data_IF_225235608044
#
_entry.id   IF_225235608044
#
_cell.length_a   1.000
_cell.length_b   1.000
_cell.length_c   1.000
_cell.angle_alpha   90.00
_cell.angle_beta   90.00
_cell.angle_gamma   90.00
#
_symmetry.space_group_name_H-M   'P 1'
#
loop_
_entity.id
_entity.type
_entity.pdbx_description
1 polymer ?
#
# COMPACT_ATOMS: atom_id res chain seq x y z
N UNK A 1 -27.66 6.74 2.97
CA UNK A 1 -26.35 8.32 3.47
C UNK A 1 -25.36 7.63 4.60
N UNK A 2 -24.10 8.55 4.78
CA UNK A 2 -23.09 8.39 5.57
C UNK A 2 -23.00 8.93 6.81
N UNK A 3 -22.86 7.77 8.11
CA UNK A 3 -22.61 8.38 9.33
C UNK A 3 -21.67 9.28 10.01
N UNK A 4 -21.75 10.54 10.59
CA UNK A 4 -20.68 11.31 11.25
C UNK A 4 -20.50 10.80 12.57
N UNK A 5 -19.63 10.34 12.86
CA UNK A 5 -18.64 10.39 13.75
C UNK A 5 -18.78 11.54 15.05
N UNK A 6 -19.57 12.19 15.93
CA UNK A 6 -18.91 12.96 16.60
C UNK A 6 -19.12 12.99 18.18
N UNK A 7 -19.89 12.13 18.73
CA UNK A 7 -20.11 11.35 19.95
C UNK A 7 -19.25 10.22 20.30
N UNK A 8 -19.34 10.17 21.87
CA UNK A 8 -18.92 9.20 22.93
C UNK A 8 -20.03 7.64 22.46
N UNK A 9 -20.82 8.11 22.59
CA UNK A 9 -21.98 6.95 22.06
C UNK A 9 -21.74 6.30 21.40
N UNK A 10 -21.55 7.24 19.93
CA UNK A 10 -21.35 6.35 18.37
C UNK A 10 -19.99 6.04 18.62
N UNK A 11 -19.13 5.97 18.77
CA UNK A 11 -17.73 5.77 18.55
C UNK A 11 -17.78 4.37 19.46
N UNK A 12 -18.61 4.33 20.94
CA UNK A 12 -18.49 2.93 21.99
C UNK A 12 -19.75 2.07 20.78
N UNK A 13 -20.66 2.41 20.64
CA UNK A 13 -21.28 1.45 19.14
C UNK A 13 -20.08 0.67 18.09
N UNK A 14 -19.43 2.00 17.37
CA UNK A 14 -18.42 1.55 16.78
C UNK A 14 -17.43 0.32 17.28
N UNK A 15 -17.16 0.36 18.56
CA UNK A 15 -16.15 -0.62 19.62
C UNK A 15 -16.75 -1.89 19.72
N UNK A 16 -18.04 -1.91 20.11
CA UNK A 16 -19.31 -3.32 20.32
C UNK A 16 -19.29 -3.99 19.03
N UNK A 17 -19.52 -3.36 17.84
CA UNK A 17 -19.85 -3.48 16.31
C UNK A 17 -18.45 -4.54 15.69
N UNK A 18 -17.19 -3.93 15.76
CA UNK A 18 -16.42 -4.68 15.19
C UNK A 18 -15.49 -4.83 16.31
N UNK A 19 -14.77 -6.29 15.21
CA UNK A 19 -13.66 -7.02 16.09
C UNK A 19 -12.25 -6.74 15.36
N UNK A 20 -12.41 -6.44 14.16
CA UNK A 20 -11.24 -6.44 13.52
C UNK A 20 -10.87 -4.78 12.62
N UNK A 21 -9.67 -3.61 13.32
CA UNK A 21 -10.09 -2.62 12.77
C UNK A 21 -8.72 -2.33 11.73
N UNK A 22 -8.65 -2.17 10.39
CA UNK A 22 -7.93 -1.99 9.20
C UNK A 22 -7.79 -0.53 9.10
N UNK A 23 -6.34 -0.33 9.01
CA UNK A 23 -5.97 1.38 8.94
C UNK A 23 -5.16 1.17 7.60
N UNK A 24 -5.25 2.27 6.99
CA UNK A 24 -4.41 2.42 6.38
C UNK A 24 -3.43 3.95 7.26
N UNK A 25 -2.41 3.86 6.23
CA UNK A 25 -1.17 4.48 7.15
C UNK A 25 -0.94 6.13 7.31
N UNK A 26 -0.58 6.26 6.05
CA UNK A 26 -0.56 8.14 5.30
C UNK A 26 -2.04 8.50 5.26
N UNK A 27 -1.76 9.40 6.06
CA UNK A 27 -2.97 10.56 6.10
C UNK A 27 -3.94 9.64 7.39
N UNK A 28 -3.82 8.82 7.53
CA UNK A 28 -4.84 8.07 9.12
C UNK A 28 -3.87 8.04 10.17
N UNK A 29 -2.97 8.10 10.39
CA UNK A 29 -1.83 7.62 11.27
C UNK A 29 -1.05 8.64 11.47
N UNK A 30 -0.40 9.13 10.26
CA UNK A 30 0.62 9.87 10.42
C UNK A 30 1.02 10.94 8.78
N UNK A 31 1.19 11.84 8.85
CA UNK A 31 1.30 12.89 7.60
C UNK A 31 3.01 12.96 7.51
N UNK A 32 4.27 11.95 6.68
CA UNK A 32 5.19 12.05 6.66
C UNK A 32 6.01 11.18 7.48
N UNK A 33 6.42 12.15 8.47
CA UNK A 33 7.20 11.69 9.64
C UNK A 33 6.11 12.49 11.40
N UNK A 34 5.26 12.96 10.19
CA UNK A 34 4.63 13.96 11.67
C UNK A 34 3.44 12.74 11.81
N UNK A 35 3.17 12.37 13.13
CA UNK A 35 2.17 11.32 13.66
C UNK A 35 0.55 12.52 14.22
N UNK A 36 0.00 11.90 13.84
CA UNK A 36 -1.34 13.01 14.09
C UNK A 36 -2.15 12.68 15.34
N UNK A 37 -2.63 13.38 15.88
CA UNK A 37 -2.87 13.95 16.95
C UNK A 37 -3.69 12.40 17.64
N UNK A 38 -3.37 12.11 18.86
CA UNK A 38 -3.67 11.55 19.45
C UNK A 38 -3.93 9.88 19.42
N UNK A 39 -3.23 9.46 18.54
CA UNK A 39 -2.86 8.11 17.91
C UNK A 39 -2.27 7.09 18.81
N UNK A 40 -1.40 7.18 19.35
CA UNK A 40 -1.34 5.65 19.91
C UNK A 40 -2.12 5.61 21.05
N UNK A 41 -3.03 6.83 21.55
CA UNK A 41 -4.00 6.44 22.79
C UNK A 41 -5.21 6.02 21.60
N UNK A 42 -5.53 6.11 20.83
CA UNK A 42 -7.06 5.79 20.02
C UNK A 42 -6.36 3.89 19.69
N UNK A 43 -5.09 4.52 19.51
CA UNK A 43 -4.55 2.70 19.18
C UNK A 43 -4.44 1.41 20.43
N UNK A 44 -4.25 2.50 21.62
CA UNK A 44 -4.37 1.72 22.90
C UNK A 44 -5.47 1.16 23.35
N UNK A 45 -6.86 2.03 23.01
CA UNK A 45 -8.24 1.96 23.31
C UNK A 45 -8.40 0.84 22.60
N UNK A 46 -8.63 0.67 21.49
CA UNK A 46 -8.89 -0.76 20.68
C UNK A 46 -8.08 -1.76 21.10
N UNK A 47 -6.63 -1.75 21.82
CA UNK A 47 -6.08 -3.05 22.29
C UNK A 47 -6.53 -3.41 23.74
N UNK A 48 -6.99 -2.08 24.44
CA UNK A 48 -7.94 -2.55 25.68
C UNK A 48 -9.22 -3.14 25.89
N UNK A 49 -9.57 -3.05 24.52
CA UNK A 49 -10.81 -3.64 24.26
C UNK A 49 -10.20 -4.69 23.71
N UNK A 50 -9.91 -5.69 23.71
CA UNK A 50 -9.35 -7.21 23.03
C UNK A 50 -9.47 -6.81 20.93
N UNK A 51 -9.42 -5.45 20.60
CA UNK A 51 -9.69 -5.73 18.98
C UNK A 51 -8.52 -6.02 18.28
N UNK A 52 -8.48 -6.57 17.33
CA UNK A 52 -7.38 -6.53 16.51
C UNK A 52 -7.07 -5.35 15.37
N UNK A 53 -5.80 -5.04 15.79
CA UNK A 53 -5.12 -4.20 14.82
C UNK A 53 -4.55 -4.53 13.58
N UNK A 54 -5.06 -4.08 12.38
CA UNK A 54 -4.13 -4.25 11.24
C UNK A 54 -3.81 -2.87 10.35
N UNK A 55 -2.66 -2.83 10.41
CA UNK A 55 -2.01 -1.74 9.01
C UNK A 55 -2.22 -2.47 7.55
N UNK A 56 -2.91 -1.42 6.73
CA UNK A 56 -2.97 -2.21 5.25
C UNK A 56 -2.70 -0.66 4.60
N UNK A 57 -1.63 -0.76 4.06
CA UNK A 57 -0.52 0.53 3.58
C UNK A 57 -0.20 -0.01 1.63
N UNK A 58 -0.66 1.06 0.77
CA UNK A 58 -0.13 1.00 -0.53
C UNK A 58 1.36 1.54 -0.86
N UNK A 59 2.01 2.57 0.22
CA UNK A 59 3.41 2.52 0.38
C UNK A 59 4.13 1.74 0.00
N UNK A 60 4.39 1.17 -1.30
CA UNK A 60 5.50 -0.03 -1.16
C UNK A 60 7.21 0.49 -0.39
N UNK A 61 7.23 1.75 -0.48
CA UNK A 61 8.92 1.99 -0.20
C UNK A 61 9.30 1.73 1.10
N UNK A 62 8.68 0.71 2.02
CA UNK A 62 9.05 0.30 3.17
C UNK A 62 8.71 -1.14 3.12
N UNK A 63 9.76 -2.23 3.75
CA UNK A 63 9.35 -3.24 3.88
C UNK A 63 8.17 -2.90 5.36
N UNK A 64 7.84 -4.07 5.97
CA UNK A 64 7.32 -4.17 7.26
C UNK A 64 8.62 -4.46 8.36
N UNK A 65 9.70 -4.73 8.25
CA UNK A 65 10.89 -4.19 9.24
C UNK A 65 11.00 -2.93 9.28
N UNK A 66 10.79 -2.15 8.09
CA UNK A 66 11.10 -0.34 8.14
C UNK A 66 9.83 0.05 8.20
N UNK A 67 8.60 -0.63 8.65
CA UNK A 67 7.33 -0.48 9.51
C UNK A 67 7.53 -0.53 10.81
N UNK A 68 7.92 -1.54 11.63
CA UNK A 68 8.03 -1.72 12.70
C UNK A 68 9.26 -0.69 12.95
N UNK A 69 10.05 -0.29 12.51
CA UNK A 69 10.82 0.81 13.26
C UNK A 69 10.09 1.95 13.20
N UNK A 70 9.67 2.55 11.63
CA UNK A 70 8.66 3.75 12.06
C UNK A 70 7.74 3.85 13.42
N UNK A 71 6.93 2.85 13.55
CA UNK A 71 5.84 2.66 14.41
C UNK A 71 6.54 3.01 16.03
N UNK A 72 7.67 2.32 16.11
CA UNK A 72 8.52 2.50 17.33
C UNK A 72 8.80 3.83 17.33
N UNK A 73 9.75 4.44 16.27
CA UNK A 73 9.94 5.91 16.20
C UNK A 73 9.02 7.00 16.59
N UNK A 74 7.49 6.84 16.42
CA UNK A 74 6.54 7.40 16.30
C UNK A 74 5.85 7.12 17.60
N UNK A 75 6.47 6.71 18.19
CA UNK A 75 5.70 6.20 19.67
C UNK A 75 4.61 5.56 19.97
N UNK A 76 3.86 4.82 18.79
CA UNK A 76 3.24 3.43 19.20
C UNK A 76 3.41 2.07 19.31
N UNK A 77 3.82 1.79 20.92
CA UNK A 77 4.81 0.43 20.76
C UNK A 77 3.86 -0.95 20.66
N UNK A 78 4.38 -1.63 20.60
CA UNK A 78 3.54 -3.33 20.74
C UNK A 78 3.10 -3.15 19.39
N UNK A 79 3.87 -3.03 18.26
CA UNK A 79 2.99 -3.47 16.56
C UNK A 79 3.94 -5.00 16.51
N UNK A 80 3.22 -5.86 15.91
CA UNK A 80 4.21 -6.70 15.19
C UNK A 80 3.94 -6.87 14.11
N UNK A 81 4.89 -7.79 13.13
CA UNK A 81 4.85 -7.92 11.93
C UNK A 81 4.02 -8.25 11.03
N UNK A 82 3.21 -9.27 11.91
CA UNK A 82 2.01 -10.02 11.54
C UNK A 82 0.75 -9.45 11.08
N UNK A 83 0.66 -7.84 12.03
CA UNK A 83 -0.39 -6.89 12.08
C UNK A 83 -0.18 -5.64 10.71
N UNK A 84 1.03 -5.72 9.97
CA UNK A 84 1.50 -4.97 8.90
C UNK A 84 1.30 -5.47 7.59
N UNK A 85 0.35 -5.16 6.80
CA UNK A 85 0.55 -5.52 5.17
C UNK A 85 0.38 -4.09 4.51
N UNK A 86 2.02 -4.32 3.85
CA UNK A 86 2.44 -3.24 2.71
C UNK A 86 2.29 -3.58 1.45
N UNK A 87 1.84 -2.95 0.20
CA UNK A 87 1.83 -3.30 -1.07
C UNK A 87 3.01 -3.89 -1.52
N UNK A 88 4.30 -3.74 -0.66
CA UNK A 88 5.27 -4.59 -1.00
C UNK A 88 5.58 -5.40 -0.51
N UNK A 89 4.95 -5.87 0.81
CA UNK A 89 4.66 -7.61 0.64
C UNK A 89 3.75 -8.34 0.06
N UNK A 90 2.67 -7.67 -0.25
CA UNK A 90 1.60 -8.00 -1.07
C UNK A 90 1.87 -8.65 -2.29
N UNK A 91 2.87 -7.89 -3.38
CA UNK A 91 3.41 -7.88 -3.91
C UNK A 91 4.41 -9.20 -3.99
N UNK A 92 4.92 -9.31 -3.09
CA UNK A 92 6.22 -10.24 -2.71
C UNK A 92 5.47 -11.84 -2.55
N UNK A 93 4.28 -11.73 -1.90
CA UNK A 93 3.32 -13.03 -1.44
C UNK A 93 2.58 -13.52 -2.87
N UNK A 94 2.04 -12.16 -4.02
CA UNK A 94 2.26 -12.51 -5.11
C UNK A 94 2.85 -13.35 -6.00
N UNK A 95 3.86 -12.77 -5.85
CA UNK A 95 5.12 -13.42 -6.53
C UNK A 95 5.64 -14.95 -6.37
N UNK A 96 5.07 -15.13 -4.98
CA UNK A 96 5.82 -16.43 -4.55
C UNK A 96 4.15 -17.68 -4.41
N UNK A 97 3.39 -17.13 -4.15
CA UNK A 97 2.18 -18.08 -4.10
C UNK A 97 1.17 -18.11 -5.63
N UNK A 98 1.28 -16.73 -6.32
CA UNK A 98 0.21 -16.79 -7.12
C UNK A 98 1.03 -17.19 -8.12
N UNK A 99 1.95 -16.31 -9.21
CA UNK A 99 2.77 -16.62 -10.08
C UNK A 99 3.93 -17.55 -9.74
N UNK A 100 4.35 -17.90 -8.74
CA UNK A 100 4.82 -19.20 -8.63
C UNK A 100 6.12 -19.28 -9.10
N UNK A 101 6.48 -17.64 -9.16
CA UNK A 101 7.98 -17.76 -9.79
C UNK A 101 8.93 -18.47 -9.30
N UNK A 102 9.90 -19.20 -10.17
CA UNK A 102 10.78 -19.98 -10.01
C UNK A 102 11.93 -19.31 -9.08
N UNK A 103 12.52 -20.18 -8.02
CA UNK A 103 13.55 -19.45 -6.90
C UNK A 103 15.03 -18.95 -7.63
N UNK A 104 15.27 -19.95 -9.08
CA UNK A 104 16.40 -19.41 -9.63
C UNK A 104 16.42 -18.38 -10.18
N UNK A 105 14.85 -17.77 -10.50
CA UNK A 105 14.83 -16.58 -11.48
C UNK A 105 14.50 -15.48 -10.60
N UNK A 106 15.14 -14.27 -11.25
CA UNK A 106 15.25 -12.52 -10.89
C UNK A 106 14.08 -11.71 -11.19
N UNK A 107 13.97 -10.93 -9.83
CA UNK A 107 12.91 -9.56 -9.87
C UNK A 107 13.43 -8.70 -10.43
N UNK A 108 13.20 -8.16 -11.63
CA UNK A 108 13.39 -6.75 -11.91
C UNK A 108 12.33 -5.46 -11.08
N UNK A 109 12.97 -4.78 -10.46
CA UNK A 109 12.20 -4.12 -9.61
C UNK A 109 12.69 -2.16 -10.31
N UNK A 110 11.28 -1.58 -10.69
CA UNK A 110 11.13 -0.18 -10.82
C UNK A 110 10.32 0.09 -9.35
N UNK A 111 11.24 0.56 -8.48
CA UNK A 111 10.97 0.43 -7.18
C UNK A 111 11.91 1.18 -6.22
N UNK A 112 11.19 1.26 -4.99
CA UNK A 112 12.31 1.49 -3.47
C UNK A 112 12.62 0.16 -2.83
N UNK A 113 13.55 0.41 -2.12
CA UNK A 113 14.01 -0.60 -1.14
C UNK A 113 13.33 -1.39 -0.43
N UNK A 114 12.00 -1.11 -0.20
CA UNK A 114 10.86 -1.85 0.51
C UNK A 114 10.62 -3.05 0.05
N UNK A 115 10.44 -2.93 -1.01
CA UNK A 115 10.28 -4.15 -2.02
C UNK A 115 10.74 -5.03 -2.35
N UNK A 116 12.38 -4.75 -2.62
CA UNK A 116 13.42 -6.13 -2.72
C UNK A 116 13.87 -6.74 -1.22
N UNK A 117 13.80 -5.78 -0.29
CA UNK A 117 14.04 -6.63 1.39
C UNK A 117 12.38 -7.42 1.37
N UNK A 118 11.61 -7.45 0.96
CA UNK A 118 10.33 -8.07 1.35
C UNK A 118 10.58 -9.46 0.24
N UNK A 119 10.94 -9.01 -1.04
CA UNK A 119 11.45 -10.12 -1.66
C UNK A 119 12.77 -10.95 -1.54
N UNK A 120 13.45 -10.37 -0.77
CA UNK A 120 15.08 -11.45 -0.80
C UNK A 120 14.01 -12.04 0.89
N UNK A 121 13.52 -11.95 1.61
CA UNK A 121 13.01 -12.79 2.41
C UNK A 121 12.38 -13.76 1.97
N UNK A 122 11.58 -13.68 0.92
CA UNK A 122 11.57 -14.93 0.35
C UNK A 122 11.77 -15.65 -0.51
N UNK A 123 13.04 -15.34 -0.44
CA UNK A 123 14.63 -15.88 -1.19
C UNK A 123 14.48 -15.93 -2.71
N UNK A 124 13.90 -14.41 -2.98
CA UNK A 124 14.13 -14.10 -4.61
C UNK A 124 15.33 -13.50 -4.75
N UNK A 125 15.72 -13.22 -5.49
CA UNK A 125 17.13 -12.47 -5.98
C UNK A 125 16.30 -11.48 -6.99
N UNK A 126 16.69 -9.99 -6.62
CA UNK A 126 16.43 -8.92 -6.98
C UNK A 126 17.55 -8.13 -8.26
N UNK A 127 17.33 -7.51 -9.27
CA UNK A 127 17.81 -6.56 -9.74
C UNK A 127 16.71 -5.14 -10.29
N UNK A 128 17.72 -4.24 -10.52
CA UNK A 128 17.16 -3.07 -10.61
C UNK A 128 17.42 -2.29 -9.44
N UNK A 129 15.90 -1.48 -9.06
CA UNK A 129 15.38 -1.07 -7.65
C UNK A 129 17.03 0.35 -7.37
N UNK A 130 17.25 -0.21 -6.22
CA UNK A 130 18.41 0.53 -5.84
C UNK A 130 19.38 0.39 -5.84
N UNK A 131 19.95 -0.27 -7.14
CA UNK A 131 21.49 -0.51 -7.50
C UNK A 131 22.28 1.15 -7.92
N UNK A 132 22.90 0.99 -6.94
CA UNK A 132 23.90 2.63 -6.84
C UNK A 132 24.38 2.72 -8.63
N UNK A 133 24.57 1.95 -9.33
CA UNK A 133 25.11 2.14 -10.66
C UNK A 133 23.81 2.67 -11.78
N UNK A 134 22.77 2.37 -11.50
CA UNK A 134 21.83 2.94 -12.05
C UNK A 134 21.41 4.11 -11.46
N UNK A 135 21.91 4.68 -10.57
CA UNK A 135 21.36 5.85 -9.65
C UNK A 135 22.46 6.77 -10.17
N UNK A 136 23.88 6.49 -10.24
CA UNK A 136 24.78 7.40 -10.38
C UNK A 136 24.87 7.20 -12.53
N UNK A 137 24.94 6.26 -12.79
CA UNK A 137 24.54 6.21 -14.46
C UNK A 137 23.08 6.91 -14.93
N UNK A 138 22.10 7.22 -14.19
CA UNK A 138 20.97 7.99 -14.69
C UNK A 138 20.90 9.64 -14.42
N UNK A 139 22.22 10.15 -14.27
CA UNK A 139 22.88 11.67 -14.55
C UNK A 139 22.74 11.65 -15.64
N UNK A 140 23.98 11.48 -16.14
CA UNK A 140 23.60 11.53 -17.81
C UNK A 140 22.93 10.47 -18.71
N UNK A 141 22.14 10.68 -19.34
CA UNK A 141 22.16 9.45 -20.12
C UNK A 141 22.74 9.28 -21.89
N UNK A 142 22.83 8.13 -21.33
CA UNK A 142 23.46 7.28 -22.92
C UNK A 142 22.70 6.07 -23.24
N UNK A 143 22.02 6.25 -25.04
CA UNK A 143 21.44 5.22 -25.58
C UNK A 143 22.14 4.39 -25.76
N UNK A 144 23.77 4.39 -26.06
CA UNK A 144 24.83 2.87 -26.09
C UNK A 144 25.22 2.48 -24.81
N UNK A 145 24.10 2.74 -23.55
CA UNK A 145 24.54 2.07 -22.50
C UNK A 145 24.58 0.48 -22.41
N UNK A 146 25.84 -0.42 -22.99
CA UNK A 146 25.50 -1.85 -22.90
C UNK A 146 24.10 -2.43 -21.70
N UNK A 147 24.20 -2.23 -20.73
CA UNK A 147 23.05 -2.86 -19.99
C UNK A 147 21.83 -2.92 -21.20
N UNK A 148 21.19 -1.89 -21.66
CA UNK A 148 20.18 -1.65 -22.54
C UNK A 148 20.18 -3.26 -23.73
N UNK A 149 21.34 -3.25 -24.18
CA UNK A 149 21.66 -4.88 -25.30
C UNK A 149 21.85 -6.26 -24.28
N UNK A 150 22.32 -6.14 -23.33
CA UNK A 150 22.32 -7.48 -22.36
C UNK A 150 21.84 -7.32 -21.10
N UNK A 151 20.43 -7.67 -21.36
CA UNK A 151 19.33 -7.88 -20.24
C UNK A 151 19.69 -9.46 -19.75
N UNK A 152 19.31 -9.14 -18.25
CA UNK A 152 19.74 -10.53 -17.55
C UNK A 152 18.38 -11.48 -18.05
N UNK A 153 18.85 -12.46 -18.63
CA UNK A 153 17.93 -13.65 -19.04
C UNK A 153 17.65 -14.37 -17.43
N UNK A 154 17.95 -14.15 -16.63
CA UNK A 154 17.62 -14.89 -15.29
C UNK A 154 16.19 -13.51 -14.73
N UNK A 155 16.05 -12.56 -15.61
CA UNK A 155 14.39 -11.90 -15.17
C UNK A 155 13.88 -12.75 -15.75
N UNK A 156 12.80 -13.34 -14.55
CA UNK A 156 11.81 -13.82 -15.03
C UNK A 156 10.19 -12.81 -14.36
N UNK A 157 10.28 -11.57 -14.19
CA UNK A 157 9.25 -10.97 -13.48
C UNK A 157 9.95 -9.39 -13.58
N UNK A 158 9.19 -8.61 -13.71
CA UNK A 158 9.10 -7.49 -13.71
C UNK A 158 7.79 -6.68 -12.45
N UNK A 159 8.19 -6.34 -11.46
CA UNK A 159 7.72 -5.44 -10.57
C UNK A 159 7.73 -3.66 -10.29
N UNK A 160 6.90 -2.87 -10.57
CA UNK A 160 7.11 -1.44 -10.69
C UNK A 160 6.04 -1.09 -9.04
N UNK A 161 6.93 0.11 -8.72
CA UNK A 161 6.26 0.51 -7.77
C UNK A 161 6.83 1.72 -7.69
N UNK A 162 6.65 2.78 -6.79
CA UNK A 162 6.54 4.48 -6.44
C UNK A 162 8.90 4.36 -6.32
N UNK A 163 9.04 5.03 -7.02
CA UNK A 163 10.72 5.37 -7.19
C UNK A 163 10.86 6.96 -7.38
N UNK A 164 11.56 7.02 -6.33
CA UNK A 164 12.29 8.92 -5.95
C UNK A 164 13.38 9.13 -6.71
N UNK A 165 14.37 7.91 -6.95
CA UNK A 165 15.31 8.04 -7.92
C UNK A 165 15.01 7.59 -9.17
N UNK A 166 14.09 7.94 -9.65
CA UNK A 166 13.90 8.03 -10.94
C UNK A 166 14.70 8.68 -12.33
N UNK A 167 15.20 7.66 -13.03
CA UNK A 167 15.28 8.43 -13.96
C UNK A 167 15.36 7.82 -15.42
N UNK A 168 15.83 8.32 -16.34
CA UNK A 168 15.21 7.76 -17.77
C UNK A 168 15.88 6.59 -18.44
N UNK A 169 17.32 5.71 -17.99
CA UNK A 169 18.09 4.54 -17.70
C UNK A 169 17.00 3.53 -17.34
N UNK A 170 16.53 3.98 -15.76
CA UNK A 170 15.90 2.59 -14.84
C UNK A 170 14.46 2.50 -15.84
N UNK A 171 13.71 3.64 -16.68
CA UNK A 171 12.62 4.06 -17.14
C UNK A 171 12.64 2.77 -18.60
N UNK A 172 13.89 3.25 -19.22
CA UNK A 172 14.30 2.32 -20.42
C UNK A 172 14.65 1.16 -20.37
N UNK A 173 15.66 0.63 -19.22
CA UNK A 173 15.96 -0.90 -19.07
C UNK A 173 14.45 -1.37 -18.78
N UNK A 174 13.68 -0.33 -18.00
CA UNK A 174 12.16 -1.22 -17.53
C UNK A 174 11.37 -1.76 -18.62
N UNK A 175 11.42 -0.82 -19.57
CA UNK A 175 10.82 -0.62 -21.07
C UNK A 175 11.48 -2.07 -21.74
N UNK A 176 12.57 -2.12 -21.96
CA UNK A 176 13.48 -3.37 -22.10
C UNK A 176 13.05 -4.62 -21.59
N UNK A 177 12.89 -4.93 -20.81
CA UNK A 177 12.32 -6.11 -19.88
C UNK A 177 11.18 -6.30 -20.19
N UNK A 178 10.36 -5.12 -20.19
CA UNK A 178 8.24 -5.15 -20.70
C UNK A 178 8.37 -6.00 -22.45
N UNK A 179 9.21 -5.96 -23.01
CA UNK A 179 9.94 -5.86 -24.39
C UNK A 179 10.27 -7.37 -24.53
N UNK A 180 10.89 -8.02 -23.47
CA UNK A 180 11.79 -8.58 -23.91
C UNK A 180 10.90 -9.71 -24.25
N UNK A 181 10.84 -11.15 -24.71
CA UNK A 181 10.59 -12.38 -24.71
C UNK A 181 9.23 -12.86 -25.72
N UNK A 182 8.50 -11.28 -26.56
CA UNK A 182 7.66 -11.27 -27.21
C UNK A 182 6.57 -10.88 -25.96
N UNK A 183 6.67 -9.95 -25.21
CA UNK A 183 5.91 -9.42 -24.12
C UNK A 183 5.87 -10.50 -23.36
N UNK A 184 6.21 -11.66 -23.11
CA UNK A 184 5.71 -12.78 -22.16
C UNK A 184 6.14 -12.48 -20.81
N UNK A 185 7.40 -11.56 -20.23
CA UNK A 185 7.74 -11.28 -19.27
C UNK A 185 6.64 -10.70 -17.85
N UNK A 186 6.13 -11.29 -17.11
CA UNK A 186 4.66 -10.83 -16.13
C UNK A 186 5.37 -9.67 -15.96
N UNK A 187 4.11 -8.87 -15.39
CA UNK A 187 4.32 -7.19 -15.32
C UNK A 187 3.11 -6.74 -14.26
N UNK A 188 4.02 -6.83 -12.92
CA UNK A 188 3.14 -6.73 -11.93
C UNK A 188 3.44 -5.06 -11.25
N UNK A 189 2.41 -4.58 -10.44
CA UNK A 189 2.24 -3.28 -10.00
C UNK A 189 2.01 -3.31 -8.48
N UNK A 190 3.24 -2.87 -7.32
CA UNK A 190 2.18 -2.49 -6.32
C UNK A 190 1.04 -2.00 -5.91
N UNK A 191 0.88 -0.38 -6.63
CA UNK A 191 -0.39 -0.17 -6.16
C UNK A 191 -0.39 0.99 -8.02
N UNK A 192 -1.59 1.54 -7.99
CA UNK A 192 -1.72 2.65 -9.01
C UNK A 192 -2.23 3.50 -8.80
N UNK A 193 -1.52 3.85 -7.08
CA UNK A 193 -2.17 5.25 -7.14
C UNK A 193 -1.56 6.37 -7.67
N UNK A 194 -2.39 7.41 -8.00
CA UNK A 194 -1.92 8.92 -9.54
C UNK A 194 -0.55 9.64 -8.45
N UNK A 195 -1.00 9.64 -7.30
CA UNK A 195 -0.03 10.48 -6.31
C UNK A 195 -0.23 10.66 -4.94
N UNK A 196 1.10 10.58 -4.34
CA UNK A 196 1.95 10.27 -3.03
C UNK A 196 1.56 11.76 -1.92
N UNK A 197 0.94 11.40 -1.18
CA UNK A 197 0.66 12.44 -0.29
C UNK A 197 2.10 12.78 0.53
N UNK A 198 2.86 14.32 0.74
CA UNK A 198 3.59 14.55 1.23
C UNK A 198 3.86 15.84 1.94
N UNK A 199 4.55 16.13 2.97
CA UNK A 199 4.20 17.54 3.83
C UNK A 199 3.68 18.86 3.34
N UNK A 200 2.26 18.21 3.04
CA UNK A 200 1.05 18.81 2.49
C UNK A 200 0.81 19.42 0.81
N UNK A 201 1.81 18.45 0.21
CA UNK A 201 1.70 18.72 -0.82
C UNK A 201 1.25 17.38 -1.75
N UNK A 202 0.98 16.88 -3.00
CA UNK A 202 0.78 15.77 -3.81
C UNK A 202 2.17 15.66 -4.65
N UNK A 203 2.97 14.85 -4.46
CA UNK A 203 3.58 14.49 -4.98
C UNK A 203 3.37 12.99 -6.49
N UNK A 204 4.56 12.39 -7.11
CA UNK A 204 3.82 11.68 -8.05
C UNK A 204 4.08 10.47 -7.46
N UNK A 205 2.88 9.70 -7.42
CA UNK A 205 2.70 7.87 -7.09
C UNK A 205 2.80 7.20 -7.82
N UNK A 206 2.89 5.84 -7.61
CA UNK A 206 3.58 4.97 -7.80
C UNK A 206 2.70 4.86 -9.41
N UNK A 207 1.35 4.76 -9.18
CA UNK A 207 0.75 4.52 -10.60
C UNK A 207 0.87 5.33 -12.09
N UNK A 208 1.70 6.35 -11.75
CA UNK A 208 2.14 7.81 -12.68
C UNK A 208 3.18 7.00 -12.94
N UNK A 209 4.14 6.23 -12.54
CA UNK A 209 5.37 5.96 -12.99
C UNK A 209 5.12 4.59 -13.65
N UNK A 210 4.31 4.06 -13.20
CA UNK A 210 4.03 2.73 -13.91
C UNK A 210 3.78 3.27 -15.51
N UNK A 211 2.33 3.82 -15.32
CA UNK A 211 1.81 4.41 -16.20
C UNK A 211 2.72 4.64 -17.69
N UNK A 212 4.11 5.25 -17.30
CA UNK A 212 4.87 5.76 -18.28
C UNK A 212 5.46 4.73 -18.80
N UNK A 213 5.89 3.46 -18.22
CA UNK A 213 6.35 2.47 -18.62
C UNK A 213 5.19 1.36 -19.73
N UNK A 214 4.16 1.19 -18.79
CA UNK A 214 2.80 0.78 -19.19
C UNK A 214 2.58 1.41 -20.63
N UNK A 215 2.20 2.64 -20.95
CA UNK A 215 2.18 3.25 -22.11
C UNK A 215 2.94 2.86 -23.34
N UNK A 216 4.12 3.73 -23.01
CA UNK A 216 5.73 2.85 -23.79
C UNK A 216 5.81 1.26 -24.11
N UNK A 217 5.61 0.22 -23.55
CA UNK A 217 5.08 -0.85 -23.74
C UNK A 217 4.12 -1.20 -24.30
N UNK A 218 3.10 -0.79 -24.03
CA UNK A 218 1.75 -1.34 -24.54
C UNK A 218 1.41 -2.24 -23.71
N UNK A 219 1.48 -2.42 -22.99
CA UNK A 219 1.04 -3.80 -21.85
C UNK A 219 0.36 -2.75 -20.45
N UNK A 220 -0.20 -3.86 -20.01
CA UNK A 220 -1.06 -3.14 -18.82
C UNK A 220 -0.58 -4.20 -17.97
N UNK A 221 -0.20 -3.84 -16.11
CA UNK A 221 0.10 -4.33 -15.45
C UNK A 221 -0.96 -5.92 -15.37
N UNK A 222 -0.60 -6.44 -15.21
CA UNK A 222 -1.28 -8.16 -15.06
C UNK A 222 -1.93 -8.50 -13.75
N UNK A 223 -1.14 -8.09 -12.75
CA UNK A 223 -1.84 -7.92 -11.25
C UNK A 223 -0.83 -6.22 -10.21
N UNK A 224 -1.97 -5.94 -9.62
CA UNK A 224 -1.76 -4.80 -8.83
C UNK A 224 -2.59 -5.89 -7.56
N UNK A 225 -0.87 -5.52 -6.85
CA UNK A 225 -0.98 -6.04 -5.68
C UNK A 225 -1.78 -5.01 -4.54
N UNK A 226 -1.45 -3.78 -4.02
CA UNK A 226 -2.14 -2.55 -3.42
C UNK A 226 -4.07 -2.46 -3.90
N UNK A 227 -4.18 -2.08 -2.70
CA UNK A 227 -5.51 -1.44 -2.61
C UNK A 227 -6.07 -0.63 -3.78
N UNK A 228 -7.56 -0.45 -4.57
CA UNK A 228 -8.32 -1.39 -4.10
C UNK A 228 -8.44 -3.01 -4.47
N UNK A 229 -6.96 -3.45 -5.03
CA UNK A 229 -7.70 -4.60 -5.02
C UNK A 229 -7.18 -6.23 -3.63
N UNK A 230 -8.26 -6.78 -4.30
CA UNK A 230 -8.71 -8.08 -2.78
C UNK A 230 -7.40 -8.82 -2.78
N UNK A 231 -6.11 -8.62 -3.46
CA UNK A 231 -5.22 -9.57 -3.20
C UNK A 231 -4.58 -9.76 -1.74
N UNK A 232 -4.49 -8.29 -1.15
CA UNK A 232 -4.12 -7.89 0.07
C UNK A 232 -5.12 -8.51 0.94
N UNK A 233 -6.47 -8.11 0.26
CA UNK A 233 -7.59 -8.23 1.67
C UNK A 233 -7.27 -10.23 1.53
N UNK A 234 -7.07 -10.59 0.51
CA UNK A 234 -6.80 -11.73 0.86
C UNK A 234 -6.04 -12.72 1.99
N UNK A 235 -4.98 -11.65 1.62
CA UNK A 235 -3.52 -12.50 2.12
C UNK A 235 -4.10 -12.48 3.88
N UNK A 236 -4.68 -10.83 4.01
CA UNK A 236 -5.12 -10.78 5.79
C UNK A 236 -6.06 -11.62 5.77
N UNK A 237 -6.88 -12.02 5.22
CA UNK A 237 -8.02 -13.55 5.29
C UNK A 237 -7.50 -14.67 5.60
N UNK A 238 -6.43 -14.99 4.81
CA UNK A 238 -5.37 -15.92 5.49
C UNK A 238 -5.02 -16.13 6.71
N UNK A 239 -4.68 -15.11 7.03
CA UNK A 239 -3.56 -14.87 7.99
C UNK A 239 -4.78 -14.56 9.30
N UNK A 240 -5.94 -14.00 9.43
CA UNK A 240 -6.97 -13.65 10.39
C UNK A 240 -8.19 -14.44 9.93
N UNK A 241 -8.01 -15.99 9.97
CA UNK A 241 -9.41 -16.60 9.39
C UNK A 241 -10.82 -15.92 9.66
N UNK A 242 -10.79 -15.42 11.13
CA UNK A 242 -12.01 -15.38 11.47
C UNK A 242 -12.76 -13.94 10.76
N UNK A 243 -11.92 -13.18 10.52
CA UNK A 243 -12.32 -12.28 9.58
C UNK A 243 -12.72 -12.54 8.40
N UNK A 244 -11.78 -13.47 8.00
CA UNK A 244 -12.46 -14.11 6.64
C UNK A 244 -14.06 -14.60 6.99
N UNK A 245 -14.73 -15.39 7.94
CA UNK A 245 -16.00 -15.86 8.03
C UNK A 245 -16.85 -15.22 8.39
N UNK A 246 -16.96 -14.18 9.21
CA UNK A 246 -17.33 -13.07 9.67
C UNK A 246 -16.77 -11.38 9.27
N UNK A 247 -16.37 -11.41 7.43
CA UNK A 247 -15.98 -9.71 7.32
C UNK A 247 -16.83 -8.35 7.68
N UNK A 248 -18.12 -8.79 8.13
CA UNK A 248 -19.27 -7.53 8.77
C UNK A 248 -18.51 -7.09 10.09
N UNK A 249 -17.46 -7.76 10.56
CA UNK A 249 -17.25 -7.19 11.92
C UNK A 249 -15.72 -6.75 11.86
N UNK A 250 -15.44 -6.74 10.52
CA UNK A 250 -14.25 -5.59 10.26
C UNK A 250 -14.95 -4.23 9.73
N UNK A 251 -13.73 -3.39 10.36
CA UNK A 251 -14.00 -2.06 9.56
C UNK A 251 -12.70 -1.67 9.27
N UNK A 252 -12.96 -1.10 8.10
CA UNK A 252 -11.78 -0.63 6.85
C UNK A 252 -11.94 1.14 7.21
N UNK A 253 -10.41 1.90 7.77
CA UNK A 253 -10.34 2.95 8.47
C UNK A 253 -9.31 3.85 7.18
N UNK A 254 -9.32 4.91 6.31
CA UNK A 254 -8.53 5.28 5.63
C UNK A 254 -9.37 6.64 5.14
N UNK A 255 -8.08 7.17 4.04
CA UNK A 255 -8.84 8.77 4.32
C UNK A 255 -8.96 8.82 2.54
N UNK A 256 -9.23 7.73 1.55
CA UNK A 256 -9.63 7.65 0.06
C UNK A 256 -10.34 6.98 -0.39
N UNK A 257 -11.43 7.66 -1.22
CA UNK A 257 -12.53 7.00 -1.53
C UNK A 257 -12.74 5.72 -2.14
N UNK A 258 -11.55 6.14 -3.53
CA UNK A 258 -11.39 5.28 -4.57
C UNK A 258 -10.20 3.70 -4.11
N UNK A 259 -9.71 4.11 -3.07
CA UNK A 259 -8.18 2.94 -2.62
C UNK A 259 -9.49 2.37 -1.90
N UNK A 260 -9.44 3.03 0.09
CA UNK A 260 -9.74 2.14 1.16
C UNK A 260 -11.07 1.78 1.13
N UNK A 261 -12.08 2.73 0.74
CA UNK A 261 -13.22 2.62 0.83
C UNK A 261 -13.96 1.57 -0.04
N UNK A 262 -13.19 1.36 -1.12
CA UNK A 262 -13.55 0.43 -2.12
C UNK A 262 -12.59 -0.62 -1.49
N UNK A 263 -11.84 -0.97 -1.41
CA UNK A 263 -11.19 -2.20 -0.83
C UNK A 263 -11.72 -2.93 0.56
N UNK A 264 -12.18 -1.81 0.95
CA UNK A 264 -13.00 -2.13 2.71
C UNK A 264 -14.15 -2.84 1.81
N UNK A 265 -15.11 -2.31 1.31
CA UNK A 265 -16.32 -2.37 0.90
C UNK A 265 -16.25 -3.84 -0.24
N UNK A 266 -15.41 -3.72 -1.09
CA UNK A 266 -15.39 -5.02 -1.86
C UNK A 266 -14.43 -6.11 -0.98
N UNK A 267 -13.83 -6.08 -0.26
CA UNK A 267 -13.70 -7.14 1.14
C UNK A 267 -14.74 -7.26 2.06
N UNK A 268 -16.38 -6.88 2.04
CA UNK A 268 -17.61 -7.10 2.49
C UNK A 268 -17.45 -6.04 3.78
N UNK A 269 -16.26 -5.41 4.19
CA UNK A 269 -15.72 -5.03 5.79
C UNK A 269 -17.07 -3.66 5.50
N UNK A 270 -17.33 -2.97 6.64
CA UNK A 270 -18.09 -2.07 6.55
C UNK A 270 -16.83 -0.92 7.00
N UNK A 271 -16.63 0.58 6.70
CA UNK A 271 -15.75 1.55 6.22
C UNK A 271 -16.07 2.58 7.03
N UNK A 272 -15.09 3.53 7.58
CA UNK A 272 -14.30 4.57 8.16
C UNK A 272 -13.99 5.49 7.65
N UNK A 273 -14.19 6.20 6.74
CA UNK A 273 -13.35 7.54 6.07
C UNK A 273 -12.98 8.32 7.29
N UNK A 274 -11.69 9.02 7.39
CA UNK A 274 -11.08 9.95 8.05
C UNK A 274 -10.99 11.55 7.29
N UNK A 275 -11.01 12.83 7.65
CA UNK A 275 -10.67 13.59 7.33
C UNK A 275 -9.31 14.45 7.11
N UNK A 276 -8.21 13.78 7.82
CA UNK A 276 -7.01 14.16 7.95
C UNK A 276 -5.99 13.77 6.68
N UNK A 277 -6.99 13.47 5.46
CA UNK A 277 -6.23 13.14 4.41
C UNK A 277 -6.57 13.47 3.15
N UNK A 278 -6.76 12.96 1.86
CA UNK A 278 -7.02 12.94 0.78
C UNK A 278 -8.64 13.67 0.17
N UNK A 279 -9.41 13.00 1.24
CA UNK A 279 -10.86 13.70 1.29
C UNK A 279 -11.18 14.43 2.05
N UNK A 280 -11.87 15.26 1.41
CA UNK A 280 -13.09 16.44 2.33
C UNK A 280 -14.84 15.79 2.79
N UNK A 281 -15.05 16.42 3.47
CA UNK A 281 -16.44 16.58 4.44
C UNK A 281 -17.80 16.91 3.08
N UNK A 282 -17.26 17.90 2.04
CA UNK A 282 -17.86 18.30 0.90
C UNK A 282 -17.49 16.76 0.16
N UNK A 283 -16.40 16.61 -0.35
CA UNK A 283 -17.00 15.50 -1.17
C UNK A 283 -17.64 14.15 -0.68
N UNK A 284 -17.37 14.04 0.21
CA UNK A 284 -18.53 12.54 0.97
C UNK A 284 -19.70 12.07 1.19
N UNK A 285 -20.12 14.21 1.69
CA UNK A 285 -21.96 14.70 1.76
C UNK A 285 -22.77 14.88 -0.41
N UNK A 286 -21.55 15.05 -1.29
CA UNK A 286 -21.85 15.00 -2.83
C UNK A 286 -21.73 13.50 -3.58
N UNK A 287 -21.54 12.70 -2.58
CA UNK A 287 -21.32 11.69 -3.05
C UNK A 287 -23.08 10.37 -3.14
N UNK A 288 -22.81 9.71 -4.61
CA UNK A 288 -24.06 8.46 -4.14
C UNK A 288 -24.40 7.93 -3.40
N UNK A 289 -25.33 7.09 -2.61
CA UNK A 289 -25.12 6.35 -1.56
C UNK A 289 -24.47 5.03 -1.88
N UNK A 290 -24.74 4.66 -3.45
CA UNK A 290 -23.61 3.72 -3.50
C UNK A 290 -21.86 3.44 -3.10
N UNK A 291 -21.81 4.92 -2.95
CA UNK A 291 -20.09 5.18 -3.40
C UNK A 291 -19.91 5.86 -1.88
N UNK A 292 -20.75 6.27 -1.21
CA UNK A 292 -20.72 6.75 0.30
C UNK A 292 -19.98 5.55 0.66
N UNK A 293 -18.77 6.01 2.32
CA UNK A 293 -18.26 5.41 3.30
C UNK A 293 -19.29 5.31 4.56
N UNK A 294 -19.67 4.38 5.20
CA UNK A 294 -20.53 3.38 5.59
C UNK A 294 -20.08 5.14 7.23
N UNK A 295 -19.18 5.18 7.14
CA UNK A 295 -18.96 6.08 8.80
C UNK A 295 -17.92 7.03 7.91
N UNK A 296 -18.03 8.14 8.51
CA UNK A 296 -16.72 9.20 8.94
C UNK A 296 -16.73 10.02 9.52
N UNK A 297 -15.47 10.64 10.27
CA UNK A 297 -14.59 11.07 11.60
C UNK A 297 -13.58 11.91 10.72
N UNK A 298 -13.25 13.14 12.12
CA UNK A 298 -12.70 14.29 11.74
C UNK A 298 -11.08 13.52 11.49
N UNK A 299 -10.87 12.78 12.47
CA UNK A 299 -9.46 12.19 12.73
C UNK A 299 -9.57 10.87 13.35
N UNK A 300 -8.53 9.86 13.10
CA UNK A 300 -8.51 8.81 13.94
C UNK A 300 -8.59 8.97 15.82
N UNK A 301 -7.85 9.66 16.16
CA UNK A 301 -7.60 10.46 17.83
C UNK A 301 -8.46 10.39 18.13
N UNK A 302 -9.96 11.14 17.47
CA UNK A 302 -11.17 11.24 18.01
C UNK A 302 -12.17 10.05 18.76
N UNK A 303 -11.24 8.49 18.44
CA UNK A 303 -11.91 7.25 19.11
C UNK A 303 -11.37 7.61 20.56
N UNK A 304 -10.38 8.18 21.00
CA UNK A 304 -9.53 8.40 22.15
C UNK A 304 -10.22 9.88 22.53
N UNK A 305 -10.48 10.61 22.16
CA UNK A 305 -10.44 11.99 22.47
C UNK A 305 -11.98 12.26 23.14
N UNK A 306 -12.98 11.33 22.00
CA UNK A 306 -14.65 11.73 22.46
C UNK A 306 -15.09 10.67 23.75
N UNK A 307 -13.88 9.72 23.87
CA UNK A 307 -14.00 8.69 25.23
C UNK A 307 -13.88 9.49 26.53
N UNK A 308 -12.86 10.57 26.50
CA UNK A 308 -12.26 10.96 27.80
C UNK A 308 -13.50 11.85 28.53
#
# INVERSE_FOLDING_TARGET
MSIKITSKDQVNQLLDKYDYFLFDCDGVLWLGDHLLPSIPEAISLLRSKNKQVIFVTNNSTKSRNDYLKKFEKLGIPDISKQEIFGSSYASAIFIDKILKLPKDKKVWVLGEKGIEQELHELGYTTVGGSDPDLISSGVDFDSNDPRLNKLDNDVGCVLCGLVFNLNYLKLSLTLQYLLKDKKTIPFIATNIDSTFPANGKLLIGAGSIIETVSFASGRQPEAICGKPNQSMMNSIKADFPDLGKTPKRGLMIGDRLNTDMKFGRDGGLDTLLVLTGIETEENVKSLNENETPTYYINKLGDFHELNN
#
